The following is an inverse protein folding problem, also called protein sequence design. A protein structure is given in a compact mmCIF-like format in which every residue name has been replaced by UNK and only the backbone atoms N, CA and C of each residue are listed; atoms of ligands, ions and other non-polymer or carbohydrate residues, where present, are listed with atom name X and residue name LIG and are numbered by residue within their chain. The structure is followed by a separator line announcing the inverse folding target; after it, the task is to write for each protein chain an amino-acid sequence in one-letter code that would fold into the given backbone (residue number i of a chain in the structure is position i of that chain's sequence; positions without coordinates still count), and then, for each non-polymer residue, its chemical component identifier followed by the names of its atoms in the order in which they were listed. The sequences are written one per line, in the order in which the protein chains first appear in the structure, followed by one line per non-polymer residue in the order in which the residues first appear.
data_IF_742383251605
#
_entry.id   IF_742383251605
#
_cell.length_a   1.000
_cell.length_b   1.000
_cell.length_c   1.000
_cell.angle_alpha   90.00
_cell.angle_beta   90.00
_cell.angle_gamma   90.00
#
_symmetry.space_group_name_H-M   'P 1'
#
loop_
_entity.id
_entity.type
_entity.pdbx_description
1 polymer ?
#
# COMPACT_ATOMS: atom_id res chain seq x y z
N UNK A 1 9.96 6.54 -14.80
CA UNK A 1 11.08 5.44 -14.42
C UNK A 1 10.91 4.57 -13.80
N UNK A 2 11.51 3.13 -14.15
CA UNK A 2 11.16 2.15 -13.27
C UNK A 2 11.73 2.29 -11.64
N UNK A 3 13.32 2.88 -11.69
CA UNK A 3 14.24 2.86 -10.60
C UNK A 3 13.33 3.56 -9.62
N UNK A 4 12.92 4.95 -10.26
CA UNK A 4 12.39 6.04 -9.25
C UNK A 4 11.36 5.53 -9.05
N UNK A 5 10.85 4.94 -9.64
CA UNK A 5 9.21 4.30 -9.19
C UNK A 5 9.28 3.89 -8.17
N UNK A 6 10.21 2.43 -8.34
CA UNK A 6 10.58 1.73 -7.25
C UNK A 6 11.16 2.72 -5.84
N UNK A 7 12.21 3.29 -5.66
CA UNK A 7 12.90 4.33 -5.06
C UNK A 7 11.37 4.93 -4.02
N UNK A 8 10.32 5.55 -4.73
CA UNK A 8 9.67 6.41 -4.34
C UNK A 8 8.73 5.32 -3.68
N UNK A 9 8.22 4.17 -4.02
CA UNK A 9 7.52 2.90 -3.41
C UNK A 9 8.09 2.97 -2.02
N UNK A 10 9.39 2.61 -2.20
CA UNK A 10 10.15 2.25 -1.34
C UNK A 10 10.27 3.66 0.27
N UNK A 11 10.39 4.63 -0.10
CA UNK A 11 10.09 5.52 0.81
C UNK A 11 8.99 6.34 1.40
N UNK A 12 7.83 5.59 0.63
CA UNK A 12 6.43 5.78 1.14
C UNK A 12 6.62 4.64 2.51
N UNK A 13 6.68 3.34 2.22
CA UNK A 13 6.58 2.44 2.71
C UNK A 13 7.43 2.71 4.07
N UNK A 14 8.57 3.09 3.94
CA UNK A 14 9.39 3.59 4.79
C UNK A 14 8.13 4.59 6.13
N UNK A 15 8.02 5.86 5.30
CA UNK A 15 7.17 6.53 6.00
C UNK A 15 6.41 6.12 7.06
N UNK A 16 5.67 4.80 6.50
CA UNK A 16 4.85 4.37 6.95
C UNK A 16 4.81 3.49 8.01
N UNK A 17 6.25 2.59 8.22
CA UNK A 17 6.89 2.11 9.03
C UNK A 17 7.17 3.30 10.15
N UNK A 18 7.85 4.35 9.98
CA UNK A 18 7.90 5.47 11.00
C UNK A 18 6.88 6.21 11.60
N UNK A 19 5.75 5.75 10.99
CA UNK A 19 4.59 6.35 11.79
C UNK A 19 4.34 7.76 11.07
N UNK A 20 4.88 8.48 9.83
CA UNK A 20 5.18 9.70 9.66
C UNK A 20 4.10 9.75 8.50
N UNK A 21 2.72 10.39 8.56
CA UNK A 21 1.53 10.29 8.04
C UNK A 21 1.66 11.61 6.66
N UNK A 22 2.09 12.74 7.47
CA UNK A 22 3.00 13.78 6.27
C UNK A 22 3.49 13.31 5.17
N UNK A 23 4.72 12.49 5.28
CA UNK A 23 5.64 12.22 4.29
C UNK A 23 5.36 10.91 3.92
N UNK A 24 4.35 9.99 4.13
CA UNK A 24 3.33 9.28 3.62
C UNK A 24 2.59 9.83 2.57
N UNK A 25 1.90 10.76 2.95
CA UNK A 25 0.90 11.42 2.55
C UNK A 25 1.58 12.19 1.34
N UNK A 26 2.86 12.75 1.22
CA UNK A 26 3.30 13.55 0.31
C UNK A 26 3.79 12.55 -0.62
N UNK A 27 3.36 11.16 -0.76
CA UNK A 27 3.87 10.18 -2.00
C UNK A 27 2.59 9.89 -2.98
N UNK A 28 1.88 11.00 -2.61
CA UNK A 28 0.42 10.41 -3.16
C UNK A 28 0.06 11.89 -4.21
N UNK A 29 -0.59 12.07 -5.10
CA UNK A 29 -1.08 12.69 -6.06
C UNK A 29 -2.26 13.03 -5.34
N UNK A 30 -3.06 14.40 -5.70
CA UNK A 30 -3.77 15.18 -5.13
C UNK A 30 -5.13 14.17 -5.40
N UNK A 31 -5.35 13.75 -6.14
CA UNK A 31 -6.47 13.30 -7.01
C UNK A 31 -6.37 11.44 -7.01
N UNK A 32 -5.22 10.79 -6.03
CA UNK A 32 -5.20 9.35 -5.86
C UNK A 32 -6.07 8.89 -5.60
N UNK A 33 -6.26 7.45 -5.75
CA UNK A 33 -7.30 6.60 -5.32
C UNK A 33 -6.80 5.32 -4.43
N UNK A 34 -7.45 4.85 -3.52
CA UNK A 34 -6.71 3.69 -2.81
C UNK A 34 -7.80 2.24 -2.90
N UNK A 35 -7.76 1.83 -4.01
CA UNK A 35 -8.83 0.48 -4.07
C UNK A 35 -8.26 -0.66 -3.16
N UNK A 36 -9.14 -1.01 -2.20
CA UNK A 36 -8.98 -2.22 -1.31
C UNK A 36 -9.95 -3.32 -2.15
N UNK A 37 -9.37 -4.14 -3.37
CA UNK A 37 -9.97 -4.80 -4.05
C UNK A 37 -9.39 -6.25 -3.10
N UNK A 38 -10.78 -6.80 -3.73
CA UNK A 38 -10.58 -8.61 -3.42
C UNK A 38 -11.07 -8.72 -1.53
N UNK A 39 -11.01 -7.57 -0.30
CA UNK A 39 -10.90 -7.57 0.52
C UNK A 39 -12.43 -7.55 1.36
N UNK A 40 -12.75 -8.65 2.30
CA UNK A 40 -13.98 -8.76 2.74
C UNK A 40 -14.34 -7.58 3.61
N UNK A 41 -15.33 -6.75 4.15
CA UNK A 41 -16.76 -7.26 3.19
C UNK A 41 -16.84 -7.02 1.48
N UNK A 42 -16.13 -5.80 1.52
CA UNK A 42 -16.70 -4.66 0.46
C UNK A 42 -15.16 -4.30 0.12
N UNK A 43 -15.02 -4.29 -1.36
CA UNK A 43 -14.35 -2.97 -2.24
C UNK A 43 -14.26 -2.03 -2.23
N UNK A 44 -13.64 -1.13 -1.52
CA UNK A 44 -13.76 0.29 -0.83
C UNK A 44 -12.71 0.94 -2.04
N UNK A 45 -13.41 2.14 -2.02
CA UNK A 45 -12.06 3.15 -2.89
C UNK A 45 -12.42 4.69 -1.96
N UNK A 46 -10.66 4.86 -1.63
CA UNK A 46 -10.74 6.51 -1.22
C UNK A 46 -10.42 7.07 -2.06
N UNK A 47 -10.55 7.66 -2.19
CA UNK A 47 -11.01 9.34 -3.39
C UNK A 47 -9.65 10.26 -2.28
N UNK A 48 -8.80 11.14 -3.55
CA UNK A 48 -8.40 11.88 -3.05
C UNK A 48 -7.33 11.90 -1.59
N UNK A 49 -6.23 12.53 -1.61
CA UNK A 49 -5.42 12.74 -0.02
C UNK A 49 -6.69 12.53 1.52
N UNK A 50 -7.65 13.06 1.26
CA UNK A 50 -8.33 13.40 2.20
C UNK A 50 -9.08 11.56 2.55
N UNK A 51 -9.31 10.76 1.22
CA UNK A 51 -9.72 9.81 1.52
C UNK A 51 -8.19 8.83 1.79
N UNK A 52 -7.27 9.05 1.20
CA UNK A 52 -5.85 8.01 1.59
C UNK A 52 -5.76 8.44 3.03
N UNK A 53 -5.59 9.24 3.23
CA UNK A 53 -5.73 10.00 4.78
C UNK A 53 -6.58 9.12 5.48
N UNK A 54 -7.65 8.68 5.64
CA UNK A 54 -8.95 8.16 6.15
C UNK A 54 -8.18 6.69 6.05
N UNK A 55 -8.24 6.37 4.92
CA UNK A 55 -7.31 4.99 5.07
C UNK A 55 -6.62 4.71 6.04
N UNK A 56 -5.12 5.55 6.46
CA UNK A 56 -4.53 5.68 7.61
C UNK A 56 -5.24 5.20 8.42
N UNK A 57 -5.78 6.61 8.87
CA UNK A 57 -6.78 6.46 9.89
C UNK A 57 -7.28 5.13 10.89
N UNK A 58 -8.12 4.64 10.13
CA UNK A 58 -8.79 3.56 10.24
C UNK A 58 -8.12 2.53 10.61
N UNK A 59 -7.10 2.08 9.55
CA UNK A 59 -5.82 0.83 10.11
C UNK A 59 -4.98 0.97 11.58
N UNK A 60 -5.13 2.70 12.07
CA UNK A 60 -4.24 2.75 12.72
C UNK A 60 -5.20 2.64 14.19
N UNK A 61 -6.52 3.14 13.97
CA UNK A 61 -7.47 2.68 15.21
C UNK A 61 -7.52 1.68 15.23
N UNK A 62 -7.72 0.89 14.19
CA UNK A 62 -7.84 -0.85 15.04
C UNK A 62 -6.57 -1.35 15.06
N UNK A 63 -5.30 -1.06 14.63
CA UNK A 63 -3.77 -1.78 14.84
C UNK A 63 -2.93 -0.50 15.62
N UNK A 64 -2.07 -1.67 16.27
CA UNK A 64 -0.78 -0.95 17.05
C UNK A 64 0.51 -1.21 16.36
N UNK A 65 2.01 -0.97 16.55
CA UNK A 65 2.75 -1.35 15.74
C UNK A 65 2.60 -1.90 14.36
N UNK A 66 2.45 -1.48 13.72
CA UNK A 66 2.10 -1.52 12.25
C UNK A 66 3.25 -1.30 11.53
N UNK A 67 4.05 -2.96 10.93
CA UNK A 67 4.89 -2.72 10.15
C UNK A 67 5.00 -3.36 8.60
N UNK A 68 5.47 -3.11 7.85
CA UNK A 68 5.99 -3.83 6.61
C UNK A 68 6.84 -4.06 5.85
N UNK A 69 7.26 -5.48 5.89
CA UNK A 69 8.23 -5.96 5.56
C UNK A 69 8.81 -6.23 4.12
N UNK A 70 9.29 -5.40 3.30
CA UNK A 70 9.52 -5.72 1.97
C UNK A 70 10.06 -7.22 1.67
N UNK A 71 9.33 -8.09 0.55
CA UNK A 71 10.06 -9.72 0.76
C UNK A 71 10.45 -9.06 -1.31
N UNK A 72 9.27 -8.42 -2.20
CA UNK A 72 9.47 -7.91 -3.39
C UNK A 72 8.94 -6.94 -3.90
N UNK A 73 9.71 -5.93 -4.57
CA UNK A 73 9.03 -4.65 -5.14
C UNK A 73 10.08 -5.10 -7.01
N UNK A 74 8.76 -5.13 -8.04
CA UNK A 74 9.02 -5.39 -9.49
C UNK A 74 8.38 -3.96 -10.25
N UNK A 75 9.13 -3.15 -11.35
CA UNK A 75 8.37 -2.24 -11.80
C UNK A 75 8.12 -2.74 -12.80
N UNK A 76 6.90 -2.63 -13.52
CA UNK A 76 6.53 -2.79 -14.83
C UNK A 76 5.99 -1.27 -15.71
N UNK A 77 6.67 -0.82 -16.56
CA UNK A 77 5.95 0.72 -16.99
C UNK A 77 5.63 1.69 -15.75
N UNK A 78 4.82 2.04 -15.76
CA UNK A 78 3.89 2.96 -14.62
C UNK A 78 3.65 2.17 -13.30
N UNK A 79 3.94 1.27 -12.95
CA UNK A 79 3.36 0.54 -12.17
C UNK A 79 4.62 -0.31 -11.30
N UNK A 80 3.99 -0.66 -10.14
CA UNK A 80 5.29 -1.17 -9.32
C UNK A 80 4.39 -1.99 -8.32
N UNK A 81 4.81 -3.60 -8.43
CA UNK A 81 4.57 -4.51 -7.51
C UNK A 81 5.27 -4.70 -6.15
N UNK A 82 3.91 -5.31 -5.23
CA UNK A 82 4.68 -4.76 -4.22
C UNK A 82 4.25 -6.21 -3.15
N UNK A 83 5.51 -7.18 -2.70
CA UNK A 83 5.09 -8.31 -2.05
C UNK A 83 5.68 -8.01 -0.42
N UNK A 84 4.88 -8.28 0.41
CA UNK A 84 5.28 -7.38 1.70
C UNK A 84 4.32 -8.56 2.60
N UNK A 85 5.14 -8.50 3.94
CA UNK A 85 4.80 -9.17 5.02
C UNK A 85 4.09 -7.92 6.30
N UNK A 86 2.45 -7.90 6.34
CA UNK A 86 2.21 -7.21 7.63
C UNK A 86 2.49 -7.71 8.93
N UNK A 87 2.96 -6.79 10.02
CA UNK A 87 2.93 -7.40 11.05
C UNK A 87 1.81 -6.29 12.16
N UNK A 88 1.49 -6.55 13.27
CA UNK A 88 0.79 -5.64 13.93
C UNK A 88 -0.07 -6.32 15.10
N UNK A 89 -0.33 -5.34 16.06
CA UNK A 89 -1.19 -5.91 17.44
C UNK A 89 -2.65 -5.43 17.25
N UNK A 90 -3.33 -6.18 17.36
CA UNK A 90 -4.70 -5.16 17.62
C UNK A 90 -4.87 -4.59 18.61
N UNK A 91 -5.41 -3.18 18.74
CA UNK A 91 -5.43 -2.20 19.72
C UNK A 91 -6.18 -2.54 21.05
N UNK A 92 -7.09 -3.65 20.70
CA UNK A 92 -8.10 -3.93 21.95
C UNK A 92 -7.59 -5.74 22.10
N UNK A 93 -7.29 -6.32 21.23
CA UNK A 93 -7.24 -6.99 21.73
C UNK A 93 -5.63 -8.16 21.91
N UNK A 94 -4.76 -6.60 21.49
CA UNK A 94 -3.49 -7.04 22.25
C UNK A 94 -3.15 -8.53 21.29
N UNK A 95 -3.68 -8.85 20.30
CA UNK A 95 -3.27 -10.13 19.67
C UNK A 95 -2.57 -10.16 18.53
N UNK A 96 -1.28 -10.66 18.67
CA UNK A 96 -0.52 -10.30 17.47
C UNK A 96 -0.86 -10.65 16.08
N UNK A 97 -0.78 -9.78 15.08
CA UNK A 97 -0.95 -10.18 13.42
C UNK A 97 -0.04 -10.54 12.40
N UNK A 98 0.23 -10.95 11.83
CA UNK A 98 0.96 -11.18 10.79
C UNK A 98 0.46 -12.26 9.41
N UNK A 99 0.25 -11.11 8.68
CA UNK A 99 -0.53 -11.73 6.90
C UNK A 99 0.38 -11.25 5.95
N UNK A 100 0.58 -12.29 4.60
CA UNK A 100 1.17 -11.65 3.28
C UNK A 100 0.10 -10.20 3.03
N UNK A 101 0.77 -9.11 2.20
CA UNK A 101 0.14 -8.13 1.85
C UNK A 101 0.37 -7.97 0.02
N UNK A 102 0.38 -7.74 -0.85
CA UNK A 102 0.28 -7.64 -2.44
C UNK A 102 -0.26 -6.36 -2.75
N UNK A 103 0.65 -5.33 -2.96
CA UNK A 103 0.03 -4.09 -3.60
C UNK A 103 0.65 -3.97 -4.61
N UNK A 104 -0.14 -3.26 -5.70
CA UNK A 104 0.29 -2.11 -6.80
C UNK A 104 -0.36 -1.12 -6.76
N UNK A 105 1.14 -0.07 -7.23
CA UNK A 105 0.74 1.34 -7.28
C UNK A 105 0.99 1.67 -8.46
N UNK A 106 0.17 2.51 -8.99
CA UNK A 106 0.54 3.54 -10.05
C UNK A 106 0.86 4.58 -10.22
N UNK A 107 1.59 5.18 -10.65
CA UNK A 107 2.83 6.13 -10.55
C UNK A 107 2.85 7.40 -11.83
N UNK A 108 2.47 7.99 -11.42
CA UNK A 108 2.61 9.48 -12.55
C UNK A 108 3.22 10.60 -11.95
N UNK A 109 4.31 11.00 -12.44
CA UNK A 109 5.42 11.87 -12.33
C UNK A 109 5.72 11.77 -10.86
N UNK A 110 6.22 10.36 -10.68
CA UNK A 110 6.99 10.37 -9.03
C UNK A 110 6.04 9.72 -7.91
N UNK A 111 4.75 10.09 -8.13
CA UNK A 111 3.57 10.27 -6.97
C UNK A 111 2.55 8.93 -7.73
N UNK A 112 2.06 8.40 -6.62
CA UNK A 112 1.08 7.79 -6.39
C UNK A 112 0.11 7.82 -7.07
N UNK A 113 -0.63 7.50 -8.23
CA UNK A 113 -2.31 7.94 -8.65
C UNK A 113 -3.22 6.75 -8.40
N UNK A 114 -2.75 5.66 -8.29
CA UNK A 114 -3.50 4.39 -7.67
C UNK A 114 -3.11 3.54 -6.84
N UNK A 115 -3.33 3.33 -5.96
CA UNK A 115 -2.95 2.14 -4.83
C UNK A 115 -4.16 0.61 -5.45
N UNK A 116 -3.97 -0.30 -5.30
CA UNK A 116 -4.78 -1.40 -5.37
C UNK A 116 -4.09 -2.31 -4.40
N UNK A 117 -4.82 -3.00 -3.24
CA UNK A 117 -4.48 -4.57 -2.39
C UNK A 117 -4.96 -5.29 -3.21
N UNK A 118 -4.41 -6.53 -3.13
CA UNK A 118 -4.87 -7.85 -3.73
C UNK A 118 -4.71 -9.16 -2.73
N UNK A 119 -5.45 -9.60 -3.11
CA UNK A 119 -6.04 -10.92 -1.90
C UNK A 119 -4.78 -11.91 -2.11
N UNK A 120 -4.09 -12.23 -3.60
CA UNK A 120 -3.48 -13.15 -3.43
C UNK A 120 -2.44 -12.52 -4.58
N UNK A 121 -0.65 -13.48 -4.57
CA UNK A 121 0.35 -12.83 -5.20
C UNK A 121 -0.34 -12.75 -7.08
N UNK A 122 -0.39 -13.72 -7.84
CA UNK A 122 -0.94 -14.05 -8.91
C UNK A 122 -2.27 -12.91 -9.48
N UNK A 123 -3.11 -12.23 -8.65
CA UNK A 123 -3.91 -11.42 -9.48
C UNK A 123 -3.21 -10.36 -9.07
N UNK A 124 -2.35 -9.85 -8.11
CA UNK A 124 -1.07 -8.20 -8.14
C UNK A 124 -0.44 -8.42 -9.36
N UNK A 125 0.52 -9.64 -9.31
CA UNK A 125 0.82 -9.84 -10.63
C UNK A 125 0.48 -9.33 -12.24
N UNK A 126 -0.72 -9.86 -12.16
CA UNK A 126 -1.42 -9.65 -13.37
C UNK A 126 -1.85 -7.77 -13.59
N UNK A 127 -2.16 -7.25 -12.67
CA UNK A 127 -2.93 -6.28 -12.47
C UNK A 127 -1.48 -5.35 -12.69
N UNK A 128 -0.16 -6.03 -12.33
CA UNK A 128 1.15 -5.13 -12.45
C UNK A 128 1.62 -5.36 -14.00
N UNK A 129 0.77 -6.51 -14.86
CA UNK A 129 0.88 -6.76 -15.82
C UNK A 129 2.42 -7.16 -16.04
N UNK A 130 2.89 -8.13 -14.58
CA UNK A 130 4.07 -9.14 -15.04
C UNK A 130 3.24 -10.65 -14.61
N UNK A 131 4.17 -11.46 -14.79
CA UNK A 131 3.67 -13.13 -14.55
C UNK A 131 5.11 -13.21 -13.99
N UNK A 132 4.61 -14.92 -12.98
CA UNK A 132 5.72 -15.11 -12.24
C UNK A 132 7.09 -15.48 -12.85
#
# INVERSE_FOLDING_TARGET
MSTENIANVRRGIDAWNRGDLDDWLAGFAPEAELHTTGRFPDERVYRGRAGVERYWAEIHEAAEEITLSISDLRASGDRVFEAMTGRARGKRSKVPVEEPIWLVTTLRDGLAVRVETHVDRADALEAAGLSE
#
